data_IF_882589306383
#
_entry.id   IF_882589306383
#
_cell.length_a   1.000
_cell.length_b   1.000
_cell.length_c   1.000
_cell.angle_alpha   90.00
_cell.angle_beta   90.00
_cell.angle_gamma   90.00
#
_symmetry.space_group_name_H-M   'P 1'
#
loop_
_entity.id
_entity.type
_entity.pdbx_description
1 polymer ?
#
# COMPACT_ATOMS: atom_id res chain seq x y z
N UNK A 1 3.67 -27.24 -8.99
CA UNK A 1 2.42 -26.21 -9.08
C UNK A 1 2.36 -25.84 -7.78
N UNK A 2 2.31 -26.96 -6.59
CA UNK A 2 2.21 -26.77 -4.98
C UNK A 2 2.76 -25.29 -4.33
N UNK A 3 4.33 -25.27 -5.00
CA UNK A 3 5.15 -24.38 -4.24
C UNK A 3 4.85 -22.79 -4.64
N UNK A 4 3.90 -22.52 -6.00
CA UNK A 4 3.72 -21.53 -6.63
C UNK A 4 2.15 -21.07 -5.75
N UNK A 5 1.55 -21.84 -5.65
CA UNK A 5 0.65 -21.16 -5.09
C UNK A 5 1.09 -20.93 -3.56
N UNK A 6 2.10 -21.53 -2.77
CA UNK A 6 2.25 -21.06 -1.54
C UNK A 6 3.19 -19.65 -1.53
N UNK A 7 3.81 -19.71 -2.58
CA UNK A 7 4.19 -18.21 -2.98
C UNK A 7 3.01 -17.04 -3.15
N UNK A 8 2.09 -17.55 -4.16
CA UNK A 8 0.84 -16.72 -4.32
C UNK A 8 0.13 -16.44 -3.22
N UNK A 9 -0.18 -17.16 -2.05
CA UNK A 9 -0.63 -17.02 -1.00
C UNK A 9 0.37 -16.53 0.46
N UNK A 10 1.41 -16.29 -0.27
CA UNK A 10 2.17 -15.15 1.13
C UNK A 10 2.53 -13.50 0.42
N UNK A 11 2.28 -13.79 -0.94
CA UNK A 11 2.43 -12.37 -1.78
C UNK A 11 1.46 -11.11 -0.83
N UNK A 12 0.20 -11.86 -0.58
CA UNK A 12 -1.11 -10.36 0.31
C UNK A 12 -0.16 -10.36 1.69
N UNK A 13 0.63 -11.22 1.84
CA UNK A 13 0.88 -11.00 3.63
C UNK A 13 2.38 -9.59 3.50
N UNK A 14 3.13 -10.14 2.12
CA UNK A 14 4.14 -9.02 2.01
C UNK A 14 3.88 -7.80 1.27
N UNK A 15 2.67 -8.10 0.55
CA UNK A 15 2.39 -6.57 -0.08
C UNK A 15 0.62 -6.17 0.02
N UNK A 16 0.21 -6.12 1.35
CA UNK A 16 -0.62 -5.62 1.93
C UNK A 16 -0.76 -4.20 2.79
N UNK A 17 0.68 -4.01 3.54
CA UNK A 17 0.87 -3.22 4.27
C UNK A 17 0.73 -1.46 4.08
N UNK A 18 0.37 -1.41 3.17
CA UNK A 18 0.43 0.37 2.35
C UNK A 18 -1.50 -0.42 2.26
N UNK A 19 -1.82 -1.21 1.65
CA UNK A 19 -3.44 -1.46 1.38
C UNK A 19 -4.12 -1.24 3.00
N UNK A 20 -3.67 -1.63 4.04
CA UNK A 20 -3.91 -1.50 5.07
C UNK A 20 -4.40 0.07 5.79
N UNK A 21 -3.00 0.92 5.08
CA UNK A 21 -3.27 2.66 5.23
C UNK A 21 -4.68 3.10 4.96
N UNK A 22 -5.31 2.08 4.02
CA UNK A 22 -6.56 2.48 3.76
C UNK A 22 -7.41 2.47 4.25
N UNK A 23 -7.25 1.61 5.17
CA UNK A 23 -8.16 1.34 6.29
C UNK A 23 -8.54 2.23 7.43
N UNK A 24 -7.03 2.87 8.02
CA UNK A 24 -7.20 3.62 8.77
C UNK A 24 -6.86 5.18 8.56
N UNK A 25 -6.62 5.60 7.50
CA UNK A 25 -6.68 6.96 7.24
C UNK A 25 -8.05 7.38 6.84
N UNK A 26 -8.07 8.93 6.96
CA UNK A 26 -9.50 9.53 6.31
C UNK A 26 -9.12 9.90 4.89
N UNK A 27 -7.61 10.41 4.55
CA UNK A 27 -7.10 10.61 2.84
C UNK A 27 -7.44 9.61 2.45
N UNK A 28 -8.39 10.43 1.57
CA UNK A 28 -8.37 9.36 0.22
C UNK A 28 -6.96 9.24 -0.53
N UNK A 29 -7.09 7.97 -1.29
CA UNK A 29 -5.96 7.05 -1.46
C UNK A 29 -4.99 6.94 -0.48
N UNK A 30 -4.70 7.03 0.22
CA UNK A 30 -4.06 6.78 1.25
C UNK A 30 -3.07 5.92 1.02
N UNK A 31 -2.99 4.70 0.64
CA UNK A 31 -2.50 3.05 0.50
C UNK A 31 -1.70 3.34 -0.59
N UNK A 32 -2.19 3.96 -1.77
CA UNK A 32 -1.58 4.52 -3.28
C UNK A 32 -0.87 5.51 -3.15
N UNK A 33 -1.09 6.04 -2.13
CA UNK A 33 0.16 8.10 -2.21
C UNK A 33 1.42 7.24 -1.23
N UNK A 34 0.84 6.26 -0.19
CA UNK A 34 1.79 5.88 0.46
C UNK A 34 3.09 4.94 -0.19
N UNK A 35 2.71 4.32 -1.03
CA UNK A 35 3.27 3.44 -2.29
C UNK A 35 4.22 4.71 -3.11
N UNK A 36 3.46 5.18 -3.42
CA UNK A 36 4.43 6.31 -4.36
C UNK A 36 5.78 7.42 -3.47
N UNK A 37 5.20 7.75 -2.50
CA UNK A 37 6.27 8.03 -1.38
C UNK A 37 7.43 7.07 -1.31
N UNK A 38 7.34 6.00 -1.12
CA UNK A 38 8.20 5.10 -1.08
C UNK A 38 8.95 4.48 -2.32
N UNK A 39 8.92 5.20 -3.68
CA UNK A 39 9.20 5.36 -5.16
C UNK A 39 10.23 6.72 -4.83
N UNK A 40 10.11 7.36 -4.28
CA UNK A 40 10.32 9.04 -4.00
C UNK A 40 11.71 8.79 -3.76
N UNK A 41 12.59 9.40 -4.43
CA UNK A 41 14.63 9.52 -4.20
C UNK A 41 14.14 9.82 -2.90
N UNK A 42 15.27 8.94 -1.97
CA UNK A 42 15.71 8.98 -0.16
C UNK A 42 17.46 9.13 -0.72
N UNK A 43 17.86 10.52 -0.07
CA UNK A 43 19.18 10.61 0.14
C UNK A 43 19.81 10.45 1.85
N UNK A 44 20.71 9.61 2.54
CA UNK A 44 21.43 9.39 3.19
C UNK A 44 21.62 8.15 4.01
N UNK A 45 22.02 8.01 5.35
CA UNK A 45 21.96 6.35 5.65
C UNK A 45 20.90 5.66 6.06
N UNK A 46 19.47 6.60 6.16
CA UNK A 46 18.51 5.92 6.67
C UNK A 46 17.79 5.07 5.19
N UNK A 47 18.10 5.37 3.88
CA UNK A 47 17.27 4.90 3.15
C UNK A 47 17.72 3.49 3.01
N UNK A 48 18.52 2.61 2.96
CA UNK A 48 18.76 1.27 3.11
C UNK A 48 17.58 0.56 3.50
N UNK A 49 16.61 0.95 4.51
CA UNK A 49 14.86 -0.06 4.40
C UNK A 49 14.41 0.83 3.01
N UNK A 50 14.65 1.93 2.73
CA UNK A 50 13.30 2.06 1.95
C UNK A 50 13.79 1.14 0.24
N UNK A 51 15.11 0.95 -0.09
CA UNK A 51 15.56 0.04 -1.32
C UNK A 51 15.17 -1.52 -0.49
N UNK A 52 14.53 -2.12 0.21
CA UNK A 52 14.15 -3.81 0.60
C UNK A 52 12.13 -3.37 0.05
N UNK A 53 11.93 -2.06 0.42
CA UNK A 53 10.66 -1.65 0.45
C UNK A 53 9.85 -1.31 -0.53
N UNK A 54 10.90 -0.95 -1.94
CA UNK A 54 10.73 -0.35 -3.05
C UNK A 54 9.74 -1.78 -3.68
N UNK A 55 10.39 -2.91 -4.10
CA UNK A 55 9.82 -3.52 -5.11
C UNK A 55 8.73 -4.31 -4.44
N UNK A 56 8.53 -4.35 -2.83
CA UNK A 56 7.22 -4.50 -2.49
C UNK A 56 6.17 -3.90 -2.10
N UNK A 57 6.63 -2.25 -2.42
CA UNK A 57 5.56 -1.23 -2.48
C UNK A 57 5.12 -1.36 -4.36
N UNK A 58 6.00 -1.69 -5.26
CA UNK A 58 5.47 -2.39 -6.86
C UNK A 58 4.48 -3.34 -6.80
N UNK A 59 4.81 -3.81 -5.60
CA UNK A 59 3.59 -5.32 -6.20
C UNK A 59 2.41 -4.97 -4.89
N UNK A 60 2.62 -4.51 -3.83
CA UNK A 60 1.23 -3.32 -3.03
C UNK A 60 0.36 -2.24 -3.74
N UNK A 61 1.11 -1.99 -4.62
CA UNK A 61 0.38 -0.43 -5.67
C UNK A 61 -1.13 -1.44 -6.05
N UNK A 62 -1.50 -2.14 -6.85
CA UNK A 62 -2.62 -2.17 -7.82
C UNK A 62 -3.53 -2.86 -6.47
N UNK A 63 -3.36 -3.41 -5.23
CA UNK A 63 -3.62 -3.61 -4.01
C UNK A 63 -4.27 -2.20 -3.01
N UNK A 64 -3.23 -1.79 -3.03
CA UNK A 64 -3.55 -0.49 -2.71
C UNK A 64 -4.98 0.39 -3.34
N UNK A 65 -4.78 0.68 -5.00
CA UNK A 65 -5.46 0.88 -5.84
C UNK A 65 -6.79 0.20 -5.55
N UNK A 66 -6.87 -0.65 -5.66
CA UNK A 66 -7.94 -1.07 -5.17
C UNK A 66 -8.70 -1.03 -4.34
N UNK A 67 -8.18 -1.08 -3.19
CA UNK A 67 -8.84 -1.01 -1.86
C UNK A 67 -9.11 0.49 -1.28
N UNK A 68 -8.43 1.38 -1.47
CA UNK A 68 -8.38 2.51 -1.94
C UNK A 68 -9.96 3.36 -2.43
N UNK A 69 -9.56 2.78 -3.87
CA UNK A 69 -11.03 3.09 -4.94
C UNK A 69 -12.34 2.28 -4.15
N UNK A 70 -12.28 1.20 -3.23
CA UNK A 70 -13.62 0.45 -2.96
C UNK A 70 -13.80 1.55 -1.71
N UNK A 71 -12.68 1.96 -1.29
CA UNK A 71 -12.94 2.60 0.39
C UNK A 71 -13.47 4.03 0.22
N UNK A 72 -12.87 4.64 -1.00
CA UNK A 72 -13.65 6.00 -1.80
C UNK A 72 -15.15 6.57 -0.89
N UNK A 73 -16.67 5.91 -0.78
CA UNK A 73 -17.30 6.31 -0.45
C UNK A 73 -17.33 6.50 1.00
N UNK A 74 -17.10 5.68 1.73
CA UNK A 74 -16.84 5.87 2.89
C UNK A 74 -15.79 7.01 3.52
N UNK A 75 -15.00 6.93 2.94
CA UNK A 75 -13.76 8.07 3.19
C UNK A 75 -14.11 9.66 2.50
N UNK A 76 -15.21 9.36 1.49
CA UNK A 76 -16.21 10.78 1.46
C UNK A 76 -16.77 11.46 2.66
N UNK A 77 -17.51 10.49 3.13
CA UNK A 77 -18.51 10.09 4.15
C UNK A 77 -17.73 11.08 5.47
N UNK A 78 -16.79 10.16 5.81
CA UNK A 78 -15.71 10.57 7.12
C UNK A 78 -15.47 12.12 6.76
N UNK A 79 -15.03 12.65 6.04
CA UNK A 79 -14.21 13.91 5.39
C UNK A 79 -15.58 14.73 5.31
N UNK A 80 -17.30 14.50 5.40
CA UNK A 80 -17.79 15.58 5.37
C UNK A 80 -18.71 15.66 6.78
N UNK A 81 -18.32 14.28 8.12
CA UNK A 81 -18.79 13.98 9.05
C UNK A 81 -18.04 14.71 10.11
N UNK A 82 -16.90 15.60 9.87
CA UNK A 82 -15.68 16.15 10.48
C UNK A 82 -16.00 17.15 10.76
#
# INVERSE_FOLDING_TARGET
>A
MKKWLAFLLLTPVLTGCSTILTLDSKEPYSGTKYNIEVWGPCHGAGCMGLVIFRPLSIIDFPFSLVGDTLMLPIKGIQNLAD
#
